data_IF_837102282563
#
_entry.id   IF_837102282563
#
_cell.length_a   1.000
_cell.length_b   1.000
_cell.length_c   1.000
_cell.angle_alpha   90.00
_cell.angle_beta   90.00
_cell.angle_gamma   90.00
#
_symmetry.space_group_name_H-M   'P 1'
#
loop_
_entity.id
_entity.type
_entity.pdbx_description
1 polymer ?
#
# COMPACT_ATOMS: atom_id res chain seq x y z
N UNK A 1 -6.41 32.08 -6.69
CA UNK A 1 -7.04 30.73 -7.45
C UNK A 1 -7.98 29.97 -6.45
N UNK A 2 -9.17 30.17 -6.50
CA UNK A 2 -10.20 29.87 -5.22
C UNK A 2 -9.39 28.16 -5.45
N UNK A 3 -9.38 27.08 -4.14
CA UNK A 3 -9.45 25.98 -4.44
C UNK A 3 -10.35 25.39 -4.43
N UNK A 4 -11.13 24.82 -5.68
CA UNK A 4 -12.03 24.02 -5.62
C UNK A 4 -11.67 22.48 -6.31
N UNK A 5 -12.69 21.61 -6.18
CA UNK A 5 -12.52 20.36 -6.77
C UNK A 5 -12.12 20.23 -8.09
N UNK A 6 -12.68 20.82 -9.23
CA UNK A 6 -12.59 21.33 -10.74
C UNK A 6 -11.48 21.98 -11.11
N UNK A 7 -11.03 22.52 -9.93
CA UNK A 7 -9.37 23.61 -10.21
C UNK A 7 -8.42 22.45 -9.92
N UNK A 8 -8.24 21.79 -8.59
CA UNK A 8 -7.66 21.05 -8.64
C UNK A 8 -7.09 19.22 -9.49
N UNK A 9 -8.72 19.14 -9.91
CA UNK A 9 -8.61 18.11 -11.22
C UNK A 9 -7.92 18.46 -12.53
N UNK A 10 -8.05 19.45 -12.70
CA UNK A 10 -7.35 20.29 -14.14
C UNK A 10 -6.04 20.45 -13.52
N UNK A 11 -5.48 20.90 -12.64
CA UNK A 11 -4.04 20.63 -12.34
C UNK A 11 -3.59 18.68 -11.92
N UNK A 12 -4.27 17.89 -11.80
CA UNK A 12 -3.86 16.56 -11.55
C UNK A 12 -3.88 15.54 -13.06
N UNK A 13 -4.83 16.48 -13.81
CA UNK A 13 -5.12 16.19 -15.41
C UNK A 13 -3.39 16.61 -16.11
N UNK A 14 -3.21 17.54 -15.59
CA UNK A 14 -2.21 18.21 -16.34
C UNK A 14 -0.52 17.44 -15.52
N UNK A 15 -0.47 16.86 -14.55
CA UNK A 15 0.67 16.94 -13.49
C UNK A 15 0.62 15.36 -13.55
N UNK A 16 -0.64 14.68 -13.49
CA UNK A 16 -0.46 12.95 -13.07
C UNK A 16 -0.79 12.32 -14.34
N UNK A 17 -0.26 11.39 -14.45
CA UNK A 17 -0.72 10.58 -16.20
C UNK A 17 -2.18 9.79 -15.68
N UNK A 18 -2.05 9.33 -16.81
CA UNK A 18 -3.57 8.93 -17.44
C UNK A 18 -3.57 7.39 -16.42
N UNK A 19 -2.42 6.65 -16.55
CA UNK A 19 -2.33 5.63 -15.79
C UNK A 19 -2.24 5.25 -14.31
N UNK A 20 -2.54 6.13 -13.87
CA UNK A 20 -2.91 6.72 -12.16
C UNK A 20 -4.42 7.42 -12.09
N UNK A 21 -5.30 5.96 -11.86
CA UNK A 21 -6.46 6.28 -12.14
C UNK A 21 -7.18 7.10 -10.94
N UNK A 22 -8.45 7.36 -11.01
CA UNK A 22 -9.38 8.38 -10.44
C UNK A 22 -11.01 7.73 -10.46
N UNK A 23 -11.15 7.55 -9.19
CA UNK A 23 -13.04 6.97 -9.38
C UNK A 23 -13.98 8.22 -9.46
N UNK A 24 -14.02 8.93 -7.93
CA UNK A 24 -14.16 9.92 -7.90
C UNK A 24 -13.95 11.53 -8.03
N UNK A 25 -14.56 12.18 -8.87
CA UNK A 25 -14.30 13.50 -9.36
C UNK A 25 -14.02 14.64 -8.08
N UNK A 26 -13.50 14.05 -6.95
CA UNK A 26 -13.68 14.95 -5.30
C UNK A 26 -12.14 15.00 -4.74
N UNK A 27 -11.82 16.04 -4.29
CA UNK A 27 -9.96 16.20 -3.53
C UNK A 27 -10.42 15.80 -2.46
N UNK A 28 -10.16 15.16 -1.46
CA UNK A 28 -9.85 15.16 -0.37
C UNK A 28 -9.66 16.25 0.06
N UNK A 29 -9.39 16.54 1.55
CA UNK A 29 -8.49 18.19 1.86
C UNK A 29 -8.33 17.67 3.32
N UNK A 30 -9.27 16.85 4.14
CA UNK A 30 -9.06 16.07 5.62
C UNK A 30 -10.10 15.19 6.00
N UNK A 31 -9.70 14.09 7.00
CA UNK A 31 -10.77 13.25 7.16
C UNK A 31 -10.76 12.44 8.91
N UNK A 32 -11.15 12.52 9.38
CA UNK A 32 -11.46 11.75 10.40
C UNK A 32 -12.18 10.46 10.92
N UNK A 33 -11.45 9.71 11.54
CA UNK A 33 -12.48 8.41 12.02
C UNK A 33 -13.08 7.68 10.38
N UNK A 34 -13.95 8.15 10.36
CA UNK A 34 -14.75 7.04 9.10
C UNK A 34 -15.65 8.08 8.10
N UNK A 35 -14.75 9.41 8.53
CA UNK A 35 -15.49 10.74 7.34
C UNK A 35 -14.69 11.65 6.90
N UNK A 36 -14.71 11.79 5.53
CA UNK A 36 -13.71 12.74 4.76
C UNK A 36 -14.87 13.96 4.53
N UNK A 37 -14.06 14.97 4.19
CA UNK A 37 -14.30 16.45 3.48
C UNK A 37 -13.43 16.56 2.51
N UNK A 38 -13.96 16.86 1.57
CA UNK A 38 -13.39 17.47 0.51
C UNK A 38 -12.86 19.25 0.05
N UNK A 39 -12.09 19.54 -0.44
CA UNK A 39 -11.89 21.24 -0.87
C UNK A 39 -12.77 21.95 -0.62
N UNK A 40 -13.85 21.47 -0.55
CA UNK A 40 -14.84 22.79 -0.89
C UNK A 40 -15.80 22.45 0.46
N UNK A 41 -15.60 21.43 1.44
CA UNK A 41 -15.99 20.96 2.36
C UNK A 41 -16.92 20.38 2.81
N UNK A 42 -17.72 19.67 1.52
CA UNK A 42 -18.82 18.55 1.79
C UNK A 42 -17.83 17.04 2.43
N UNK A 43 -19.32 16.52 3.48
CA UNK A 43 -19.21 15.49 3.91
C UNK A 43 -19.10 14.28 2.71
N UNK A 44 -18.49 13.17 3.18
CA UNK A 44 -18.24 12.04 2.67
C UNK A 44 -18.18 10.75 3.32
N UNK A 45 -18.93 9.81 3.67
CA UNK A 45 -18.66 8.52 4.27
C UNK A 45 -18.10 8.06 3.72
N UNK A 46 -16.54 7.50 4.38
CA UNK A 46 -14.99 6.87 3.91
C UNK A 46 -15.62 5.04 3.40
N UNK A 47 -16.32 4.70 2.79
CA UNK A 47 -16.59 2.81 2.81
C UNK A 47 -15.51 2.19 1.97
N UNK A 48 -14.37 3.17 1.22
CA UNK A 48 -13.51 2.68 0.64
C UNK A 48 -12.32 2.53 1.64
N UNK A 49 -11.83 3.25 2.91
CA UNK A 49 -11.04 3.24 3.85
C UNK A 49 -9.91 2.92 3.55
N UNK A 50 -9.35 3.89 2.33
CA UNK A 50 -8.16 3.33 1.28
C UNK A 50 -7.97 2.36 0.78
N UNK A 51 -8.91 1.60 0.55
CA UNK A 51 -9.11 0.52 0.16
C UNK A 51 -8.92 -1.01 0.69
N UNK A 52 -9.64 -0.66 1.63
CA UNK A 52 -9.65 -1.91 3.05
C UNK A 52 -7.97 -1.55 4.05
N UNK A 53 -7.71 -0.15 3.74
CA UNK A 53 -6.49 -0.14 4.72
C UNK A 53 -6.78 0.26 5.93
N UNK A 54 -7.35 1.40 6.13
CA UNK A 54 -7.94 2.14 7.48
C UNK A 54 -8.61 1.39 8.33
N UNK A 55 -8.11 0.38 8.83
CA UNK A 55 -8.99 -0.71 10.04
C UNK A 55 -9.30 -0.06 11.55
N UNK A 56 -8.61 1.10 11.66
CA UNK A 56 -8.67 2.29 12.74
C UNK A 56 -9.43 3.51 12.77
N UNK A 57 -9.68 3.74 11.53
CA UNK A 57 -10.57 5.37 11.13
C UNK A 57 -8.81 5.79 10.79
N UNK A 58 -9.74 7.16 9.91
CA UNK A 58 -8.94 8.76 10.25
C UNK A 58 -8.35 9.32 11.62
N UNK A 59 -6.95 9.19 11.60
CA UNK A 59 -6.56 9.75 12.54
C UNK A 59 -6.56 9.16 13.66
N UNK A 60 -6.53 7.94 13.87
CA UNK A 60 -7.13 7.21 15.08
C UNK A 60 -5.87 8.19 16.44
N UNK A 61 -6.08 8.51 17.41
CA UNK A 61 -5.31 9.45 18.41
C UNK A 61 -4.00 9.00 19.15
N UNK A 62 -3.97 7.37 19.04
CA UNK A 62 -2.65 6.33 19.60
C UNK A 62 -2.12 6.55 18.55
N UNK A 63 -2.34 6.45 17.15
CA UNK A 63 -1.54 6.72 16.05
C UNK A 63 -1.06 7.49 15.73
N UNK A 64 -1.80 8.73 15.61
CA UNK A 64 -1.42 10.24 15.78
C UNK A 64 -0.23 10.44 16.49
N UNK A 65 0.04 10.54 18.04
CA UNK A 65 -0.08 10.67 19.00
C UNK A 65 1.75 9.49 19.06
N UNK A 66 1.93 8.47 18.76
CA UNK A 66 3.20 7.57 18.54
C UNK A 66 4.23 8.36 16.98
N UNK A 67 3.23 8.65 16.04
CA UNK A 67 4.02 9.36 14.94
C UNK A 67 4.74 10.30 15.25
N UNK A 68 3.77 11.16 15.90
CA UNK A 68 4.59 12.54 16.63
C UNK A 68 5.38 12.42 17.47
N UNK A 69 5.61 11.09 18.16
CA UNK A 69 6.62 11.02 19.30
C UNK A 69 7.69 10.53 18.39
N UNK A 70 7.56 9.93 17.45
CA UNK A 70 8.64 9.56 16.50
C UNK A 70 9.25 10.41 15.73
N UNK A 71 8.75 11.07 15.26
CA UNK A 71 9.64 12.54 14.81
C UNK A 71 10.40 13.23 15.09
N UNK A 72 10.11 12.99 16.86
CA UNK A 72 11.13 13.74 17.68
C UNK A 72 12.33 13.08 17.51
N UNK A 73 12.57 11.86 17.18
CA UNK A 73 13.89 11.16 17.75
C UNK A 73 14.41 10.78 16.28
N UNK A 74 13.83 10.22 15.29
CA UNK A 74 14.69 9.87 13.71
C UNK A 74 13.26 10.03 12.80
N UNK A 75 13.46 10.25 11.63
CA UNK A 75 12.98 10.14 10.32
C UNK A 75 13.19 8.65 9.59
N UNK A 76 14.14 8.50 9.13
CA UNK A 76 14.92 7.73 8.53
C UNK A 76 16.83 7.54 8.67
N UNK A 77 16.90 6.36 8.98
CA UNK A 77 18.14 5.57 9.01
C UNK A 77 18.73 4.96 7.63
N UNK A 78 17.93 4.53 7.06
CA UNK A 78 18.17 3.08 5.99
C UNK A 78 18.21 1.82 7.26
N UNK A 79 17.61 0.87 7.26
CA UNK A 79 17.39 -0.09 8.53
C UNK A 79 18.73 -0.69 8.53
N UNK A 80 19.21 -1.05 7.26
CA UNK A 80 20.47 -1.85 6.95
C UNK A 80 21.58 -0.79 7.21
N UNK A 81 21.62 0.03 7.51
CA UNK A 81 22.88 0.92 8.07
C UNK A 81 23.02 0.91 9.22
N UNK A 82 21.35 1.74 9.72
CA UNK A 82 21.59 1.63 11.24
C UNK A 82 20.13 1.07 11.60
N UNK A 83 20.18 -0.19 12.43
CA UNK A 83 18.73 -0.60 12.72
C UNK A 83 17.80 0.47 13.79
N UNK A 84 16.87 0.24 14.14
CA UNK A 84 16.19 0.68 14.55
C UNK A 84 15.32 0.37 15.68
N UNK A 85 14.44 0.24 16.65
CA UNK A 85 13.79 -0.61 17.85
C UNK A 85 12.25 -0.54 16.65
N UNK A 86 11.61 0.27 16.70
CA UNK A 86 10.07 0.59 15.62
C UNK A 86 9.72 -1.21 15.11
N UNK A 87 10.92 -1.09 14.13
CA UNK A 87 11.15 -2.39 12.90
C UNK A 87 11.01 -3.19 13.68
N UNK A 88 12.19 -3.53 14.56
CA UNK A 88 11.79 -4.48 15.01
C UNK A 88 10.87 -5.13 15.94
N UNK A 89 9.95 -4.14 16.74
CA UNK A 89 8.84 -4.62 17.38
C UNK A 89 7.53 -5.25 16.44
N UNK A 90 7.43 -4.21 15.77
CA UNK A 90 7.02 -4.62 14.47
C UNK A 90 6.70 -5.87 14.11
N UNK A 91 8.28 -6.05 13.39
CA UNK A 91 8.49 -7.83 13.30
C UNK A 91 8.60 -8.78 14.23
N UNK A 92 8.52 -8.59 15.56
CA UNK A 92 8.12 -9.72 16.50
C UNK A 92 6.82 -9.66 16.98
N UNK A 93 6.53 -8.63 16.90
CA UNK A 93 4.59 -8.96 17.06
C UNK A 93 3.82 -9.21 15.71
N UNK A 94 4.48 -9.13 14.75
CA UNK A 94 4.07 -9.88 13.07
C UNK A 94 4.22 -11.60 13.30
N UNK A 95 5.30 -11.57 14.28
CA UNK A 95 6.26 -13.45 14.15
C UNK A 95 4.99 -13.83 14.81
N UNK A 96 4.80 -13.12 16.21
CA UNK A 96 3.99 -14.23 17.51
C UNK A 96 2.17 -14.05 16.92
N UNK A 97 2.13 -13.41 15.98
CA UNK A 97 0.75 -13.36 14.95
C UNK A 97 0.35 -14.53 14.30
N UNK A 98 1.83 -14.78 13.29
CA UNK A 98 1.18 -15.90 12.31
C UNK A 98 1.40 -17.21 12.84
N UNK A 99 0.32 -18.29 12.15
CA UNK A 99 0.10 -19.35 12.94
C UNK A 99 1.22 -20.14 12.44
N UNK A 100 1.62 -21.30 12.98
CA UNK A 100 2.14 -22.94 13.26
C UNK A 100 3.63 -22.35 14.17
N UNK A 101 4.39 -23.01 14.25
CA UNK A 101 5.29 -23.87 15.97
C UNK A 101 6.49 -23.43 14.96
N UNK A 102 6.94 -23.20 14.36
CA UNK A 102 7.90 -22.84 13.49
C UNK A 102 8.63 -21.53 13.91
N UNK A 103 10.05 -21.43 13.71
CA UNK A 103 10.55 -19.94 14.12
C UNK A 103 10.43 -19.45 12.30
N UNK A 104 9.77 -17.86 12.56
CA UNK A 104 9.67 -17.11 11.91
C UNK A 104 10.31 -15.48 12.16
N UNK A 105 10.17 -14.80 10.45
CA UNK A 105 11.32 -13.47 10.58
C UNK A 105 9.94 -13.01 9.46
N UNK A 106 10.57 -11.43 9.27
CA UNK A 106 9.33 -10.73 8.83
C UNK A 106 10.36 -10.04 8.62
N UNK A 107 10.39 -10.00 6.82
CA UNK A 107 10.66 -8.78 5.74
C UNK A 107 9.81 -7.68 5.74
N UNK A 108 9.50 -6.62 6.15
CA UNK A 108 8.55 -5.15 5.61
C UNK A 108 9.46 -4.35 4.34
N UNK A 109 8.55 -4.38 3.49
CA UNK A 109 8.97 -3.82 2.16
C UNK A 109 7.54 -2.59 2.05
N UNK A 110 8.18 -1.79 0.89
CA UNK A 110 7.14 -0.54 0.73
C UNK A 110 5.68 -0.79 0.00
N UNK A 111 5.93 -1.68 -0.82
CA UNK A 111 4.20 -2.73 -1.63
C UNK A 111 3.90 -3.81 -1.35
N UNK A 112 2.48 -4.02 -1.31
CA UNK A 112 1.80 -5.70 -1.62
C UNK A 112 2.92 -5.96 -2.84
N UNK A 113 2.89 -5.29 -4.20
CA UNK A 113 3.99 -5.87 -5.38
C UNK A 113 5.59 -6.31 -4.64
N UNK A 114 6.22 -5.63 -3.83
CA UNK A 114 7.63 -6.04 -3.63
C UNK A 114 7.18 -7.27 -2.80
N UNK A 115 6.27 -7.50 -1.89
CA UNK A 115 5.95 -8.66 -1.10
C UNK A 115 5.86 -9.73 -1.84
N UNK A 116 4.79 -9.77 -2.82
CA UNK A 116 4.41 -10.82 -3.84
C UNK A 116 6.02 -11.48 -4.44
N UNK A 117 6.71 -10.31 -4.55
CA UNK A 117 7.58 -10.45 -5.28
C UNK A 117 9.18 -11.43 -4.46
N UNK A 118 9.00 -10.72 -3.55
CA UNK A 118 10.50 -11.44 -2.52
C UNK A 118 9.48 -12.15 -2.57
N UNK A 119 8.17 -13.11 -2.19
CA UNK A 119 7.92 -14.70 -1.55
C UNK A 119 8.25 -15.15 -2.49
N UNK A 120 8.02 -15.04 -3.90
CA UNK A 120 8.19 -15.86 -5.20
C UNK A 120 9.90 -15.97 -5.07
N UNK A 121 10.86 -15.00 -4.92
CA UNK A 121 12.11 -15.22 -5.03
C UNK A 121 12.20 -16.27 -3.91
N UNK A 122 12.01 -15.97 -2.96
CA UNK A 122 12.20 -16.82 -1.56
C UNK A 122 11.66 -18.16 -1.76
N UNK A 123 10.35 -18.62 -2.07
CA UNK A 123 10.22 -19.61 -2.31
C UNK A 123 10.70 -20.05 -3.45
N UNK A 124 11.38 -19.87 -4.59
CA UNK A 124 12.29 -20.75 -5.83
C UNK A 124 13.86 -20.26 -5.12
N UNK A 125 14.20 -19.73 -4.49
CA UNK A 125 15.76 -20.50 -3.42
C UNK A 125 15.42 -20.95 -2.84
N UNK A 126 14.83 -21.53 -2.07
CA UNK A 126 14.27 -22.38 -1.24
C UNK A 126 14.17 -23.55 -1.60
N UNK A 127 13.24 -23.88 -3.10
CA UNK A 127 12.94 -25.05 -3.21
C UNK A 127 13.77 -25.58 -4.27
N UNK A 128 14.30 -24.78 -5.26
CA UNK A 128 14.59 -24.92 -6.57
C UNK A 128 13.71 -24.99 -7.96
N UNK A 129 12.41 -24.84 -7.65
CA UNK A 129 11.41 -24.97 -8.58
C UNK A 129 11.03 -23.21 -9.20
N UNK A 130 11.03 -23.09 -10.40
CA UNK A 130 10.94 -22.22 -11.03
C UNK A 130 9.28 -21.67 -10.78
N UNK A 131 8.66 -22.73 -11.25
CA UNK A 131 6.83 -22.71 -11.50
C UNK A 131 6.25 -21.74 -10.74
N UNK A 132 5.43 -20.70 -10.89
CA UNK A 132 4.58 -20.29 -9.92
C UNK A 132 2.93 -20.77 -10.77
N UNK A 133 1.98 -21.43 -9.83
CA UNK A 133 0.79 -20.72 -10.08
C UNK A 133 -0.27 -20.00 -9.38
N UNK A 134 -0.90 -19.56 -10.33
CA UNK A 134 -1.79 -18.70 -10.05
C UNK A 134 -2.75 -19.16 -10.55
N UNK A 135 -3.95 -18.29 -9.96
CA UNK A 135 -5.46 -18.44 -9.52
C UNK A 135 -6.38 -17.33 -10.60
N UNK A 136 -6.89 -17.68 -12.09
CA UNK A 136 -7.60 -16.33 -12.49
C UNK A 136 -8.60 -15.72 -11.73
N UNK A 137 -8.31 -14.55 -12.48
CA UNK A 137 -9.05 -13.60 -11.58
C UNK A 137 -8.67 -12.66 -10.34
N UNK A 138 -7.01 -13.37 -9.65
CA UNK A 138 -6.50 -13.09 -8.65
C UNK A 138 -5.94 -11.29 -9.48
N UNK A 139 -5.17 -10.63 -7.97
CA UNK A 139 -4.89 -9.77 -8.16
C UNK A 139 -3.70 -9.57 -7.50
N UNK A 140 -2.28 -9.38 -7.75
CA UNK A 140 -1.07 -9.40 -7.39
C UNK A 140 -0.31 -8.52 -7.27
N UNK A 141 -0.42 -7.73 -8.14
CA UNK A 141 0.23 -6.34 -8.36
C UNK A 141 0.66 -5.60 -9.74
N UNK A 142 0.99 -5.02 -9.90
CA UNK A 142 1.51 -4.13 -11.30
C UNK A 142 2.75 -4.40 -11.37
N UNK A 143 3.63 -4.68 -10.42
CA UNK A 143 5.43 -4.96 -11.21
C UNK A 143 5.49 -6.19 -12.54
N UNK A 144 6.48 -6.29 -13.55
CA UNK A 144 6.29 -7.15 -14.45
C UNK A 144 5.79 -8.80 -13.75
N UNK A 145 7.07 -8.95 -12.85
CA UNK A 145 6.35 -10.54 -11.95
C UNK A 145 5.14 -10.79 -11.76
N UNK A 146 4.75 -9.75 -10.62
CA UNK A 146 3.20 -10.15 -10.31
C UNK A 146 1.76 -9.42 -11.28
N UNK A 147 2.56 -8.66 -12.39
CA UNK A 147 1.65 -8.51 -13.57
C UNK A 147 1.48 -9.84 -14.34
N UNK A 148 2.32 -10.34 -13.95
CA UNK A 148 2.16 -11.74 -14.66
C UNK A 148 1.70 -13.16 -14.22
N UNK A 149 1.40 -13.06 -12.82
CA UNK A 149 0.45 -13.45 -11.98
C UNK A 149 -0.86 -13.29 -11.75
N UNK A 150 -1.00 -11.69 -12.40
CA UNK A 150 -2.91 -11.02 -12.10
C UNK A 150 -3.23 -11.83 -13.47
N UNK A 151 -4.46 -12.48 -12.91
CA UNK A 151 -5.34 -12.80 -13.88
C UNK A 151 -6.45 -12.61 -14.44
N UNK A 152 -6.63 -11.10 -14.05
CA UNK A 152 -7.07 -9.94 -14.92
C UNK A 152 -5.96 -9.31 -15.87
N UNK A 153 -6.63 -9.48 -17.27
CA UNK A 153 -5.53 -8.87 -18.36
C UNK A 153 -5.97 -7.65 -18.65
N UNK A 154 -7.33 -6.88 -18.79
CA UNK A 154 -7.88 -5.92 -19.11
C UNK A 154 -8.32 -5.29 -17.75
N UNK A 155 -8.15 -4.00 -17.16
CA UNK A 155 -6.84 -3.05 -18.12
C UNK A 155 -5.48 -3.22 -17.50
N UNK A 156 -5.10 -4.31 -16.73
CA UNK A 156 -3.53 -4.55 -15.97
C UNK A 156 -2.80 -4.39 -17.11
N UNK A 157 -2.60 -5.80 -17.60
CA UNK A 157 -1.36 -6.94 -18.51
C UNK A 157 -1.96 -6.27 -19.36
N UNK A 158 -2.84 -6.02 -20.38
CA UNK A 158 -3.51 -5.78 -22.01
C UNK A 158 -1.63 -4.88 -22.59
N UNK A 159 -1.75 -5.70 -23.76
CA UNK A 159 -0.37 -4.78 -24.46
C UNK A 159 1.21 -4.53 -23.80
N UNK A 160 1.30 -5.20 -22.92
CA UNK A 160 2.55 -5.49 -22.07
C UNK A 160 3.54 -6.16 -22.56
N UNK A 161 2.76 -7.31 -22.95
CA UNK A 161 3.32 -8.72 -24.34
C UNK A 161 3.89 -9.77 -22.88
N UNK A 162 4.71 -10.39 -23.32
CA UNK A 162 4.67 -12.06 -22.49
C UNK A 162 5.37 -11.52 -21.04
N UNK A 163 4.84 -12.13 -19.84
CA UNK A 163 5.89 -11.69 -19.07
C UNK A 163 5.87 -13.26 -18.22
#
# INVERSE_FOLDING_TARGET
>A
MSKTNESLLQRRQAAVPRGVGQIHPIVAERAENATVWDVEGREYIDFAGGIAVLNTGHLHPKVVAAVQEQLTKLTHTCFQVLAYEPYVEVCEKINAKVPGDFAKKTLLVTTGSEAVENAVKIARAATGRAGVIAFTGAYHGRTMMTLGLTGKVVPYSAGMGLM
#
